data_IF_406839480033
#
_entry.id   IF_406839480033
#
_cell.length_a   1.000
_cell.length_b   1.000
_cell.length_c   1.000
_cell.angle_alpha   90.00
_cell.angle_beta   90.00
_cell.angle_gamma   90.00
#
_symmetry.space_group_name_H-M   'P 1'
#
loop_
_entity.id
_entity.type
_entity.pdbx_description
1 polymer ?
#
# COMPACT_ATOMS: atom_id res chain seq x y z
N UNK A 1 -21.02 -22.85 73.98
CA UNK A 1 -20.39 -22.23 72.71
C UNK A 1 -19.44 -22.89 71.58
N UNK A 2 -20.13 -23.36 70.41
CA UNK A 2 -19.41 -23.66 69.18
C UNK A 2 -19.02 -22.03 68.72
N UNK A 3 -18.19 -21.87 68.15
CA UNK A 3 -17.24 -21.63 67.40
C UNK A 3 -17.30 -21.87 65.79
N UNK A 4 -18.04 -21.05 64.90
CA UNK A 4 -17.70 -21.45 63.29
C UNK A 4 -16.71 -20.76 62.49
N UNK A 5 -15.71 -21.37 62.40
CA UNK A 5 -14.71 -20.33 61.07
C UNK A 5 -15.64 -19.48 60.42
N UNK A 6 -15.59 -18.61 60.03
CA UNK A 6 -15.58 -17.72 58.53
C UNK A 6 -14.86 -17.22 57.88
N UNK A 7 -15.04 -18.09 57.07
CA UNK A 7 -13.85 -18.23 55.36
C UNK A 7 -14.18 -16.55 55.11
N UNK A 8 -13.37 -15.43 54.95
CA UNK A 8 -13.54 -14.61 54.58
C UNK A 8 -12.66 -14.97 53.03
N UNK A 9 -13.72 -14.89 51.88
CA UNK A 9 -12.71 -14.93 50.78
C UNK A 9 -12.54 -13.46 50.07
N UNK A 10 -11.37 -13.21 49.92
CA UNK A 10 -10.99 -12.33 49.49
C UNK A 10 -11.13 -12.31 47.82
N UNK A 11 -12.02 -11.46 47.20
CA UNK A 11 -12.26 -11.61 45.94
C UNK A 11 -11.01 -10.69 45.55
N UNK A 12 -10.17 -11.39 44.71
CA UNK A 12 -9.07 -10.55 44.57
C UNK A 12 -9.14 -9.64 42.59
N UNK A 13 -9.54 -8.45 43.32
CA UNK A 13 -9.62 -7.78 41.81
C UNK A 13 -8.75 -7.73 40.49
N UNK A 14 -8.87 -9.04 39.99
CA UNK A 14 -7.91 -8.88 38.70
C UNK A 14 -8.21 -7.80 38.01
N UNK A 15 -7.00 -6.94 38.07
CA UNK A 15 -7.46 -5.84 36.76
C UNK A 15 -7.47 -6.27 35.50
N UNK A 16 -9.16 -6.32 34.81
CA UNK A 16 -9.30 -6.49 33.17
C UNK A 16 -8.28 -6.21 32.62
N UNK A 17 -7.02 -6.64 32.16
CA UNK A 17 -6.49 -6.05 30.96
C UNK A 17 -7.33 -5.92 30.28
N UNK A 18 -7.48 -4.09 30.18
CA UNK A 18 -7.74 -3.51 28.75
C UNK A 18 -7.57 -4.09 27.63
N UNK A 19 -8.06 -5.13 26.81
CA UNK A 19 -7.97 -5.55 25.38
C UNK A 19 -7.26 -4.68 24.91
N UNK A 20 -5.69 -5.06 24.45
CA UNK A 20 -5.09 -4.41 23.67
C UNK A 20 -5.83 -4.15 22.48
N UNK A 21 -6.73 -3.47 21.82
CA UNK A 21 -7.32 -2.80 20.79
C UNK A 21 -5.92 -2.70 20.31
N UNK A 22 -5.82 -3.91 19.11
CA UNK A 22 -4.93 -3.75 17.68
C UNK A 22 -5.42 -2.75 17.02
N UNK A 23 -4.21 -1.92 17.25
CA UNK A 23 -4.69 -0.58 16.45
C UNK A 23 -3.50 -0.17 15.07
N UNK A 24 -3.98 0.34 14.61
CA UNK A 24 -3.11 1.20 13.32
C UNK A 24 -1.50 1.53 14.57
N UNK A 25 -0.27 1.16 13.14
CA UNK A 25 1.00 2.21 14.26
C UNK A 25 1.37 2.32 12.79
N UNK A 26 1.64 3.57 13.55
CA UNK A 26 2.56 4.78 12.48
C UNK A 26 4.09 5.04 12.96
N UNK A 27 5.11 4.39 12.87
CA UNK A 27 6.51 5.05 13.38
C UNK A 27 7.16 5.26 12.51
N UNK A 28 7.85 6.60 12.75
CA UNK A 28 8.60 7.78 12.71
C UNK A 28 10.08 6.88 12.94
N UNK A 29 10.32 6.58 11.95
CA UNK A 29 12.19 5.95 12.30
C UNK A 29 13.40 6.68 12.81
N UNK A 30 14.07 6.26 13.98
CA UNK A 30 14.91 7.17 14.26
C UNK A 30 14.11 8.73 15.55
N UNK A 31 12.92 8.68 15.18
CA UNK A 31 12.42 9.93 15.86
C UNK A 31 12.72 9.63 17.35
N UNK A 32 12.82 11.08 18.45
CA UNK A 32 13.01 10.21 19.55
C UNK A 32 11.50 10.99 20.51
N UNK A 33 10.92 12.04 19.70
CA UNK A 33 9.37 12.22 20.33
C UNK A 33 8.14 11.90 19.15
N UNK A 34 7.37 11.44 19.74
CA UNK A 34 5.82 11.55 19.40
C UNK A 34 5.68 12.66 18.08
N UNK A 35 4.93 12.22 17.59
CA UNK A 35 4.74 13.25 16.73
C UNK A 35 2.96 13.25 15.93
N UNK A 36 2.54 14.65 15.32
CA UNK A 36 1.26 14.16 15.00
C UNK A 36 1.30 14.73 13.72
N UNK A 37 1.29 14.38 12.47
CA UNK A 37 1.10 14.53 11.15
C UNK A 37 0.25 13.83 10.25
N UNK A 38 -0.81 14.54 9.77
CA UNK A 38 -1.78 14.29 9.04
C UNK A 38 -2.78 13.65 9.94
N UNK A 39 -3.02 14.31 11.25
CA UNK A 39 -3.92 14.25 12.07
C UNK A 39 -4.23 11.84 12.65
N UNK A 40 -2.31 12.10 12.23
CA UNK A 40 -2.07 10.28 12.76
C UNK A 40 -0.71 10.91 14.08
N UNK A 41 -0.52 10.02 14.90
CA UNK A 41 0.06 9.75 15.84
C UNK A 41 1.24 9.46 15.06
N UNK A 42 2.03 9.35 15.09
CA UNK A 42 3.54 8.62 14.84
C UNK A 42 4.66 8.78 15.79
N UNK A 43 4.57 7.52 16.26
CA UNK A 43 5.56 6.85 17.26
C UNK A 43 6.65 6.93 17.33
N UNK A 44 8.09 7.45 18.37
CA UNK A 44 9.11 7.37 17.91
C UNK A 44 9.34 5.42 17.86
N UNK A 45 10.70 4.59 17.02
CA UNK A 45 10.47 3.99 16.99
C UNK A 45 11.63 2.76 17.97
N UNK A 46 11.91 3.14 19.14
CA UNK A 46 12.48 2.42 19.72
C UNK A 46 12.23 1.27 21.09
N UNK A 47 10.70 1.33 21.06
CA UNK A 47 9.85 0.23 21.51
C UNK A 47 9.61 -1.03 20.45
N UNK A 48 10.33 -0.79 19.14
CA UNK A 48 9.78 -1.56 17.69
C UNK A 48 11.26 -2.61 17.88
N UNK A 49 12.10 -1.72 18.13
CA UNK A 49 13.50 -2.17 17.42
C UNK A 49 15.02 -1.60 18.40
N UNK A 50 15.64 -2.62 18.71
CA UNK A 50 16.55 -3.11 19.30
C UNK A 50 17.97 -2.44 18.91
N UNK A 51 18.42 -2.06 17.65
CA UNK A 51 19.49 -1.96 16.98
C UNK A 51 19.39 -0.74 16.20
N UNK A 52 20.68 -0.38 15.84
CA UNK A 52 20.25 0.74 14.68
C UNK A 52 20.76 2.02 15.22
N UNK A 53 21.04 3.00 14.46
CA UNK A 53 21.26 4.46 15.18
C UNK A 53 20.27 5.44 14.38
N UNK A 54 19.92 6.24 15.61
CA UNK A 54 18.97 7.62 14.78
C UNK A 54 19.62 8.61 14.35
N UNK A 55 19.64 9.05 13.27
CA UNK A 55 20.36 10.21 12.53
C UNK A 55 19.19 11.22 11.41
N UNK A 56 19.19 12.59 11.86
CA UNK A 56 18.65 13.33 11.21
C UNK A 56 19.08 13.50 9.94
N UNK A 57 18.15 13.91 8.92
CA UNK A 57 18.66 14.23 7.73
C UNK A 57 18.47 16.00 7.35
N UNK A 58 19.40 16.38 6.75
CA UNK A 58 20.05 17.70 7.11
C UNK A 58 19.17 18.37 5.86
N UNK A 59 18.77 17.54 4.93
CA UNK A 59 17.84 18.48 3.83
C UNK A 59 16.62 18.92 3.81
N UNK A 60 16.12 19.65 3.96
CA UNK A 60 14.81 20.36 4.33
C UNK A 60 13.25 19.66 3.57
N UNK A 61 12.84 19.06 4.38
CA UNK A 61 11.56 17.89 4.06
C UNK A 61 10.29 18.27 4.59
N UNK A 62 9.56 18.49 3.38
CA UNK A 62 7.87 18.79 4.41
C UNK A 62 7.40 17.91 5.29
N UNK A 63 7.57 16.48 4.65
CA UNK A 63 6.97 15.62 5.27
C UNK A 63 7.96 15.38 6.52
N UNK A 64 7.28 15.40 7.80
CA UNK A 64 8.22 15.38 9.40
C UNK A 64 8.90 13.88 9.43
N UNK A 65 8.11 12.70 8.89
CA UNK A 65 8.68 11.69 9.11
C UNK A 65 9.95 11.11 8.19
N UNK A 66 10.29 12.07 7.16
CA UNK A 66 10.89 11.83 6.90
C UNK A 66 12.47 12.74 7.29
N UNK A 67 12.28 13.73 8.03
CA UNK A 67 13.20 14.22 8.84
C UNK A 67 14.15 13.28 9.68
N UNK A 68 13.78 12.10 9.70
CA UNK A 68 14.67 11.14 10.91
C UNK A 68 14.53 10.01 10.30
N UNK A 69 15.99 9.00 10.19
CA UNK A 69 15.62 7.99 9.97
C UNK A 69 16.81 7.08 10.67
N UNK A 70 16.50 5.41 11.08
CA UNK A 70 17.03 4.74 11.53
C UNK A 70 18.29 4.58 10.59
N UNK A 71 19.31 4.04 11.01
CA UNK A 71 20.51 3.17 9.49
C UNK A 71 21.10 2.06 10.73
N UNK A 72 21.08 1.11 10.19
CA UNK A 72 21.92 -0.22 10.32
C UNK A 72 22.98 -0.32 9.80
N UNK A 73 24.58 -0.39 10.89
CA UNK A 73 25.40 -0.52 10.49
C UNK A 73 26.21 -1.43 9.83
N UNK A 74 26.68 -1.43 8.32
CA UNK A 74 26.88 -2.91 7.37
C UNK A 74 28.03 -3.59 7.96
N UNK A 75 28.99 -2.66 8.64
CA UNK A 75 30.24 -3.24 9.51
C UNK A 75 30.13 -4.35 9.89
N UNK A 76 30.63 -5.63 10.29
CA UNK A 76 30.85 -6.47 10.76
C UNK A 76 29.04 -7.19 11.29
N UNK A 77 28.27 -6.37 10.16
CA UNK A 77 26.89 -7.07 10.38
C UNK A 77 25.91 -7.47 9.02
N UNK A 78 27.13 -7.90 7.98
CA UNK A 78 26.53 -8.47 6.82
C UNK A 78 25.58 -9.76 7.02
N UNK A 79 25.71 -10.75 7.56
CA UNK A 79 25.05 -11.49 7.89
C UNK A 79 24.05 -11.72 8.85
N UNK A 80 23.25 -10.24 9.21
CA UNK A 80 22.29 -9.96 10.12
C UNK A 80 21.16 -9.36 9.34
N UNK A 81 20.21 -9.52 9.64
CA UNK A 81 18.64 -8.66 9.84
C UNK A 81 18.71 -7.80 11.57
N UNK A 82 18.16 -6.46 10.69
CA UNK A 82 17.35 -5.42 11.60
C UNK A 82 16.20 -6.02 11.74
N UNK A 83 15.71 -6.19 12.76
CA UNK A 83 13.99 -6.35 12.77
C UNK A 83 13.14 -5.70 13.72
N UNK A 84 12.36 -4.91 12.76
CA UNK A 84 10.92 -4.32 13.69
C UNK A 84 10.15 -5.24 14.28
N UNK A 85 9.83 -5.47 15.65
CA UNK A 85 9.32 -6.44 16.45
C UNK A 85 7.47 -5.66 16.49
N UNK A 86 6.51 -5.87 15.56
CA UNK A 86 5.43 -5.14 15.81
C UNK A 86 3.71 -5.95 16.86
N UNK A 87 3.75 -5.55 17.54
CA UNK A 87 2.26 -6.62 18.65
C UNK A 87 1.17 -6.81 17.51
N UNK A 88 0.68 -7.29 16.93
CA UNK A 88 -0.44 -7.80 16.12
C UNK A 88 -1.38 -9.05 16.75
N UNK A 89 -2.64 -8.83 15.96
CA UNK A 89 -3.58 -10.28 15.43
C UNK A 89 -3.04 -10.80 14.63
N UNK A 90 -2.73 -12.15 14.49
CA UNK A 90 -2.18 -12.73 13.87
C UNK A 90 -3.52 -13.76 13.20
N UNK A 91 -4.23 -13.75 13.45
CA UNK A 91 -5.89 -13.65 13.01
C UNK A 91 -6.10 -12.83 11.94
N UNK A 92 -5.77 -11.60 11.87
CA UNK A 92 -5.98 -10.53 11.06
C UNK A 92 -4.99 -10.11 9.75
N UNK A 93 -5.15 -9.71 8.85
CA UNK A 93 -4.21 -9.09 7.98
C UNK A 93 -3.91 -7.62 8.02
N UNK A 94 -2.84 -7.25 7.74
CA UNK A 94 -1.86 -5.75 7.75
C UNK A 94 -1.30 -5.31 6.25
N UNK A 95 -1.69 -4.24 6.11
CA UNK A 95 -1.30 -3.39 5.34
C UNK A 95 -0.10 -2.55 5.63
N UNK A 96 1.68 -3.28 4.96
CA UNK A 96 2.80 -3.36 5.53
C UNK A 96 2.92 -1.93 4.67
N UNK A 97 3.89 -0.93 5.15
CA UNK A 97 4.29 0.20 4.38
C UNK A 97 6.01 0.97 5.16
N UNK A 98 6.83 0.34 3.99
CA UNK A 98 8.26 0.70 4.11
C UNK A 98 8.15 1.91 3.49
N UNK A 99 9.04 3.36 4.55
CA UNK A 99 9.28 4.22 3.69
C UNK A 99 10.37 4.43 3.76
N UNK A 100 11.48 5.51 2.55
CA UNK A 100 12.99 5.61 2.42
C UNK A 100 13.00 6.51 1.72
N UNK A 101 13.64 7.79 2.70
CA UNK A 101 13.63 8.82 2.17
C UNK A 101 15.85 9.14 2.47
N UNK A 102 16.28 8.36 1.58
CA UNK A 102 18.10 8.71 1.45
C UNK A 102 18.60 9.37 2.12
N UNK A 103 18.30 11.15 1.66
CA UNK A 103 18.80 12.33 2.01
C UNK A 103 20.05 12.51 2.10
N UNK A 104 21.55 11.38 1.66
CA UNK A 104 22.54 11.78 1.80
C UNK A 104 22.79 11.24 3.40
N UNK A 105 21.99 9.92 3.77
CA UNK A 105 22.40 9.97 5.24
C UNK A 105 23.52 9.36 5.61
N UNK A 106 24.06 8.25 4.70
CA UNK A 106 25.33 7.52 4.79
C UNK A 106 26.51 8.36 4.25
N UNK A 107 26.26 9.59 3.23
CA UNK A 107 27.36 10.61 2.79
C UNK A 107 27.94 10.10 1.58
N UNK A 108 27.36 8.77 1.18
CA UNK A 108 27.52 7.98 -0.41
C UNK A 108 26.60 8.75 -1.24
N UNK A 109 27.63 9.24 -2.34
CA UNK A 109 26.75 9.43 -3.71
C UNK A 109 25.42 8.70 -4.11
N UNK A 110 25.36 7.37 -3.52
CA UNK A 110 24.25 6.84 -3.96
C UNK A 110 23.90 6.07 -2.66
N UNK A 111 22.44 5.55 -2.73
CA UNK A 111 21.43 4.90 -1.41
C UNK A 111 22.44 3.30 -1.62
N UNK A 112 22.30 2.51 -0.44
CA UNK A 112 22.57 1.30 -0.76
C UNK A 112 21.11 0.35 -0.71
N UNK A 113 21.56 -1.05 -1.36
CA UNK A 113 20.42 -1.65 -2.12
C UNK A 113 20.43 -2.83 -0.65
N UNK A 114 19.38 -3.20 -0.66
CA UNK A 114 19.27 -4.26 0.60
C UNK A 114 17.78 -4.71 0.51
N UNK A 115 17.38 -5.95 1.62
CA UNK A 115 16.67 -6.60 1.10
C UNK A 115 16.12 -6.46 2.36
N UNK A 116 13.80 -6.08 2.15
CA UNK A 116 13.24 -6.36 3.14
C UNK A 116 12.72 -7.71 3.19
N UNK A 117 12.28 -7.99 4.66
CA UNK A 117 11.78 -9.60 5.00
C UNK A 117 10.32 -9.39 5.90
N UNK A 118 9.78 -9.82 5.53
CA UNK A 118 8.47 -9.94 5.91
C UNK A 118 7.85 -11.32 7.01
N UNK A 119 8.04 -11.32 8.38
CA UNK A 119 7.97 -12.73 9.29
C UNK A 119 9.01 -14.14 8.70
N UNK A 120 9.83 -13.48 8.20
CA UNK A 120 11.41 -14.16 8.03
C UNK A 120 10.92 -14.40 6.18
N UNK A 121 10.35 -14.25 5.37
CA UNK A 121 10.16 -14.58 3.69
C UNK A 121 10.27 -13.43 3.43
N UNK A 122 11.16 -13.17 2.66
CA UNK A 122 11.85 -12.41 1.69
C UNK A 122 11.06 -11.58 0.53
N UNK A 123 10.35 -10.22 1.22
CA UNK A 123 9.30 -9.43 0.50
C UNK A 123 9.73 -8.33 -0.84
N UNK A 124 11.17 -7.81 -0.61
CA UNK A 124 11.70 -7.54 -1.74
C UNK A 124 12.62 -6.51 -2.14
N UNK A 125 13.53 -6.49 -2.50
CA UNK A 125 14.79 -5.35 -2.92
C UNK A 125 14.11 -3.94 -2.55
N UNK A 126 14.71 -3.39 -1.54
CA UNK A 126 14.60 -1.70 -1.28
C UNK A 126 15.93 -1.67 -2.71
N UNK A 127 15.77 -0.14 -3.11
CA UNK A 127 16.27 0.68 -4.29
C UNK A 127 15.97 1.92 -4.37
N UNK A 128 16.45 2.56 -3.82
CA UNK A 128 15.86 4.07 -3.73
C UNK A 128 16.42 5.26 -4.60
N UNK A 129 17.43 4.40 -5.80
CA UNK A 129 18.57 5.46 -6.61
C UNK A 129 17.87 6.21 -7.28
N UNK A 130 16.62 5.55 -7.91
CA UNK A 130 16.17 6.91 -9.02
C UNK A 130 14.87 8.06 -8.07
N UNK A 131 14.39 7.58 -7.44
CA UNK A 131 13.79 8.57 -6.60
C UNK A 131 15.23 9.40 -5.66
N UNK A 132 15.79 8.78 -5.14
CA UNK A 132 17.27 9.53 -4.33
C UNK A 132 17.71 10.83 -5.82
N UNK A 133 17.81 10.12 -6.39
CA UNK A 133 18.14 11.68 -8.07
C UNK A 133 17.27 12.70 -8.40
N UNK A 134 15.69 11.97 -8.12
CA UNK A 134 14.58 13.06 -8.38
C UNK A 134 14.59 14.28 -6.73
N UNK A 135 14.88 13.65 -5.79
CA UNK A 135 14.80 14.08 -4.43
C UNK A 135 13.55 13.97 -3.62
N UNK A 136 13.20 12.56 -4.33
CA UNK A 136 11.82 11.79 -3.66
C UNK A 136 12.06 10.86 -2.74
N UNK A 137 10.98 10.76 -2.06
CA UNK A 137 11.22 9.37 -0.81
C UNK A 137 10.64 8.02 -1.83
N UNK A 138 11.19 7.10 -1.91
CA UNK A 138 10.27 5.23 -2.27
C UNK A 138 9.59 5.37 -1.14
N UNK A 139 8.36 4.32 -1.37
CA UNK A 139 7.81 3.30 -0.56
C UNK A 139 7.58 2.03 -1.48
N UNK A 140 7.66 1.30 -0.30
CA UNK A 140 6.79 -0.33 -0.57
C UNK A 140 5.99 -0.84 0.18
N UNK A 141 4.72 -1.47 -0.36
CA UNK A 141 3.21 -1.69 0.30
C UNK A 141 3.10 -3.16 -0.05
N UNK A 142 2.87 -3.98 1.23
CA UNK A 142 2.55 -5.19 0.77
C UNK A 142 1.42 -5.68 2.06
N UNK A 143 0.43 -6.83 1.80
CA UNK A 143 -0.61 -7.29 2.79
C UNK A 143 -0.08 -8.73 2.97
N UNK A 144 -0.03 -8.72 4.15
CA UNK A 144 0.69 -10.03 5.04
C UNK A 144 -0.56 -10.44 6.25
N UNK A 145 -0.51 -11.91 6.45
CA UNK A 145 -0.94 -12.52 7.64
C UNK A 145 0.18 -12.40 8.48
N UNK A 146 -0.33 -12.05 9.74
CA UNK A 146 1.30 -12.59 10.52
C UNK A 146 1.01 -13.95 10.99
N UNK A 147 2.45 -14.24 11.29
CA UNK A 147 2.49 -16.30 11.58
C UNK A 147 2.68 -15.96 12.93
N UNK A 148 3.07 -15.02 14.02
CA UNK A 148 2.97 -14.65 15.13
C UNK A 148 2.38 -13.49 16.22
N UNK A 149 2.57 -13.37 17.19
CA UNK A 149 1.53 -12.18 17.87
C UNK A 149 2.56 -11.03 18.05
N UNK A 150 3.91 -11.31 17.26
CA UNK A 150 4.27 -9.79 17.07
C UNK A 150 4.29 -10.36 15.01
N UNK A 151 4.36 -8.87 14.03
CA UNK A 151 5.10 -9.14 13.06
C UNK A 151 6.03 -8.91 13.03
N UNK A 152 7.06 -9.00 12.05
CA UNK A 152 8.48 -9.11 12.11
C UNK A 152 9.03 -8.29 10.72
N UNK A 153 9.04 -6.96 10.42
CA UNK A 153 9.53 -6.05 9.70
C UNK A 153 11.11 -6.05 9.92
N UNK A 154 11.57 -6.80 8.53
CA UNK A 154 13.34 -6.70 8.83
C UNK A 154 14.37 -6.36 7.71
N UNK A 155 15.15 -5.61 7.54
CA UNK A 155 16.14 -4.81 6.70
C UNK A 155 16.99 -5.85 6.62
N UNK A 156 17.88 -6.45 5.55
CA UNK A 156 19.04 -7.18 5.56
C UNK A 156 20.12 -6.81 4.91
N UNK A 157 21.34 -6.84 4.94
CA UNK A 157 22.42 -6.92 3.55
C UNK A 157 21.97 -7.94 2.52
N UNK A 158 22.43 -7.59 1.19
CA UNK A 158 22.06 -8.58 0.25
C UNK A 158 23.90 -8.10 -0.64
N UNK A 159 23.68 -8.87 -1.82
CA UNK A 159 24.99 -9.00 -2.60
C UNK A 159 25.72 -7.58 -3.05
N UNK A 160 24.57 -6.45 -3.14
CA UNK A 160 24.56 -5.04 -3.70
C UNK A 160 24.62 -4.40 -2.30
N UNK A 161 24.47 -4.29 -1.48
CA UNK A 161 24.66 -3.94 -0.40
C UNK A 161 25.89 -3.35 -0.06
N UNK A 162 26.75 -1.40 -0.31
CA UNK A 162 27.35 -1.11 -0.05
C UNK A 162 27.80 0.10 1.09
N UNK A 163 26.88 0.08 1.50
CA UNK A 163 26.34 1.24 2.71
C UNK A 163 25.44 1.00 3.63
N UNK A 164 24.75 1.64 5.13
CA UNK A 164 24.04 1.08 5.87
C UNK A 164 22.83 0.91 5.29
N UNK A 165 21.80 0.07 5.51
CA UNK A 165 20.89 -0.35 5.50
C UNK A 165 19.77 1.28 6.40
N UNK A 166 18.42 1.59 5.86
CA UNK A 166 17.96 2.58 6.60
C UNK A 166 16.33 2.43 6.38
N UNK A 167 16.01 3.13 7.19
CA UNK A 167 14.35 3.40 6.96
C UNK A 167 13.79 4.84 7.64
N UNK A 168 12.56 5.16 6.93
CA UNK A 168 12.45 7.01 7.33
C UNK A 168 11.07 6.23 8.34
N UNK A 169 9.93 5.52 7.87
CA UNK A 169 9.23 5.31 8.38
C UNK A 169 8.68 3.67 7.95
N UNK A 170 7.74 3.69 9.41
CA UNK A 170 6.84 2.21 9.11
C UNK A 170 5.35 2.38 9.68
N UNK A 171 4.57 1.71 7.92
CA UNK A 171 3.20 1.83 7.90
C UNK A 171 2.96 0.11 9.02
N UNK A 172 1.90 0.08 9.83
CA UNK A 172 1.19 -1.34 10.03
C UNK A 172 0.14 -1.07 9.87
N UNK A 173 -1.20 -0.97 9.82
CA UNK A 173 -2.46 -0.96 9.74
C UNK A 173 -3.23 -2.19 8.98
N UNK A 174 -4.34 -2.13 9.94
CA UNK A 174 -5.03 -3.35 10.28
C UNK A 174 -6.28 -3.41 9.10
N UNK A 175 -6.58 -4.23 8.43
CA UNK A 175 -7.26 -4.05 6.88
C UNK A 175 -8.35 -4.91 7.53
N UNK A 176 -9.40 -4.66 7.28
CA UNK A 176 -10.81 -5.28 6.65
C UNK A 176 -11.09 -6.42 6.53
N UNK A 177 -11.72 -7.89 6.87
CA UNK A 177 -11.49 -9.00 6.42
C UNK A 177 -12.11 -9.26 5.19
N UNK A 178 -12.95 -8.20 4.63
CA UNK A 178 -13.55 -8.43 3.28
C UNK A 178 -12.50 -7.39 1.69
N UNK A 179 -11.36 -6.97 2.66
CA UNK A 179 -10.52 -6.42 1.71
C UNK A 179 -9.41 -7.31 1.45
N UNK A 180 -9.63 -7.69 -0.27
CA UNK A 180 -8.20 -9.02 -0.90
C UNK A 180 -8.92 -10.16 -0.49
N UNK A 181 -10.41 -10.39 0.10
CA UNK A 181 -10.40 -12.02 0.37
C UNK A 181 -10.55 -12.91 -0.86
N UNK A 182 -10.18 -12.31 -1.85
CA UNK A 182 -9.79 -13.43 -3.40
C UNK A 182 -8.30 -13.87 -2.72
N UNK A 183 -7.92 -13.47 -2.16
CA UNK A 183 -6.25 -14.11 -1.64
C UNK A 183 -6.58 -15.05 -0.67
N UNK A 184 -5.59 -16.11 -0.69
CA UNK A 184 -5.55 -17.21 0.83
C UNK A 184 -4.54 -16.65 1.44
N UNK A 185 -4.55 -15.85 2.33
CA UNK A 185 -3.24 -15.17 3.26
C UNK A 185 -3.07 -16.01 3.69
N UNK A 186 -2.92 -17.07 3.91
CA UNK A 186 -2.12 -18.38 5.00
C UNK A 186 -0.96 -18.78 4.28
N UNK A 187 -1.20 -18.97 2.72
CA UNK A 187 -0.12 -19.48 1.58
C UNK A 187 0.68 -18.30 1.07
N UNK A 188 0.33 -16.89 0.83
CA UNK A 188 0.42 -15.91 -0.21
C UNK A 188 0.35 -14.41 0.55
N UNK A 189 1.06 -13.74 0.23
CA UNK A 189 0.88 -12.06 0.86
C UNK A 189 1.03 -11.55 -0.79
N UNK A 190 0.19 -10.57 -0.70
CA UNK A 190 0.22 -9.49 -2.03
C UNK A 190 1.56 -8.48 -1.77
N UNK A 191 1.94 -8.03 -2.81
CA UNK A 191 3.27 -6.75 -2.63
C UNK A 191 2.54 -6.06 -3.73
N UNK A 192 2.54 -4.56 -3.60
CA UNK A 192 1.71 -4.05 -4.40
C UNK A 192 2.79 -3.48 -5.61
N UNK A 193 2.16 -3.21 -6.58
CA UNK A 193 3.07 -3.15 -7.93
C UNK A 193 2.63 -1.90 -8.46
N UNK A 194 1.43 -1.54 -8.76
CA UNK A 194 0.72 -0.14 -8.82
C UNK A 194 -0.33 0.03 -8.66
N UNK A 195 -0.80 1.06 -7.85
CA UNK A 195 -2.40 1.59 -7.51
C UNK A 195 -2.67 3.24 -8.12
N UNK A 196 -3.52 2.86 -8.84
CA UNK A 196 -3.38 4.58 -9.39
C UNK A 196 -4.94 5.15 -9.81
N UNK A 197 -5.63 6.17 -9.49
CA UNK A 197 -6.29 7.27 -10.00
C UNK A 197 -6.26 7.29 -11.63
N UNK A 198 -7.05 7.12 -12.14
CA UNK A 198 -7.37 7.23 -13.72
C UNK A 198 -7.86 8.46 -14.19
N UNK A 199 -7.11 9.46 -15.07
CA UNK A 199 -6.91 11.22 -15.25
C UNK A 199 -7.09 11.99 -14.15
N UNK A 200 -6.78 11.70 -13.07
CA UNK A 200 -6.65 12.09 -12.05
C UNK A 200 -4.82 13.19 -12.07
N UNK A 201 -4.70 14.14 -11.65
CA UNK A 201 -3.94 15.15 -12.24
C UNK A 201 -3.36 16.00 -10.41
N UNK A 202 -4.24 15.28 -9.45
CA UNK A 202 -4.07 15.64 -8.38
C UNK A 202 -2.84 15.01 -7.55
N UNK A 203 -3.05 15.58 -6.09
CA UNK A 203 -1.82 14.65 -5.42
C UNK A 203 -2.22 13.83 -4.70
N UNK A 204 -1.59 12.25 -4.55
CA UNK A 204 -1.68 11.02 -4.00
C UNK A 204 -2.67 11.15 -3.43
N UNK A 205 -3.85 10.77 -3.60
CA UNK A 205 -5.34 10.34 -3.19
C UNK A 205 -4.77 9.07 -1.75
N UNK A 206 -4.86 9.49 -0.38
CA UNK A 206 -4.44 8.48 0.84
C UNK A 206 -5.70 9.00 1.67
N UNK A 207 -5.10 8.51 3.18
CA UNK A 207 -5.96 9.05 4.07
C UNK A 207 -6.20 10.41 3.99
N UNK A 208 -6.95 11.52 4.68
CA UNK A 208 -8.44 10.74 5.05
C UNK A 208 -9.28 9.90 3.82
N UNK A 209 -9.27 10.43 2.43
CA UNK A 209 -9.95 10.02 1.65
C UNK A 209 -10.15 8.59 1.45
N UNK A 210 -8.99 7.69 1.48
CA UNK A 210 -8.95 6.26 1.54
C UNK A 210 -8.58 5.97 2.80
N UNK A 211 -9.91 5.42 4.09
CA UNK A 211 -9.92 4.83 5.21
C UNK A 211 -8.80 3.70 5.59
N UNK A 212 -8.74 3.12 4.57
CA UNK A 212 -7.41 1.49 4.40
C UNK A 212 -6.01 2.39 3.98
N UNK A 213 -5.44 3.76 4.32
CA UNK A 213 -4.17 4.25 3.83
C UNK A 213 -3.47 3.72 2.94
N UNK A 214 -4.72 3.13 1.90
CA UNK A 214 -3.78 3.16 0.41
C UNK A 214 -3.33 4.31 -0.52
N UNK A 215 -2.17 4.29 -0.48
CA UNK A 215 -1.99 5.18 -1.54
C UNK A 215 -2.33 5.40 -2.96
N UNK A 216 -3.45 6.28 -3.30
CA UNK A 216 -3.57 5.71 -5.23
C UNK A 216 -3.36 7.25 -6.06
N UNK A 217 -2.39 6.73 -6.65
CA UNK A 217 -0.84 7.13 -7.82
C UNK A 217 -1.99 8.04 -9.21
N UNK A 218 -1.69 9.49 -9.21
CA UNK A 218 -2.27 10.08 -10.30
C UNK A 218 -1.47 9.06 -11.74
N UNK A 219 -2.54 8.87 -13.21
CA UNK A 219 -2.34 8.62 -13.92
C UNK A 219 -3.34 9.00 -15.05
N UNK A 220 -2.24 8.85 -16.19
CA UNK A 220 -2.87 9.24 -17.53
C UNK A 220 -3.32 10.90 -17.90
N UNK A 221 -2.30 11.59 -17.06
CA UNK A 221 -2.39 13.16 -17.39
C UNK A 221 -1.76 13.87 -18.83
N UNK A 222 -0.74 13.39 -19.71
CA UNK A 222 -0.82 13.25 -20.92
C UNK A 222 -2.04 12.59 -21.89
N UNK A 223 -2.82 11.90 -21.47
CA UNK A 223 -3.19 11.07 -22.45
C UNK A 223 -4.72 11.34 -22.95
N UNK A 224 -5.62 12.38 -22.15
CA UNK A 224 -6.94 12.59 -22.84
C UNK A 224 -7.43 13.99 -21.84
N UNK A 225 -8.70 14.62 -22.10
CA UNK A 225 -9.49 15.72 -21.97
C UNK A 225 -9.83 14.96 -20.23
N UNK A 226 -9.43 15.86 -19.15
CA UNK A 226 -10.68 15.17 -18.02
C UNK A 226 -11.86 16.03 -18.28
N UNK A 227 -12.87 14.85 -17.46
CA UNK A 227 -14.05 15.18 -17.26
C UNK A 227 -14.41 14.64 -15.48
N UNK A 228 -14.68 15.47 -14.79
CA UNK A 228 -15.06 15.36 -13.85
C UNK A 228 -16.56 15.16 -13.67
N UNK A 229 -17.17 14.12 -12.64
CA UNK A 229 -17.89 13.37 -12.79
C UNK A 229 -18.75 13.81 -11.03
N UNK A 230 -20.07 13.76 -10.99
CA UNK A 230 -20.86 14.04 -9.83
C UNK A 230 -20.74 13.13 -8.79
N UNK A 231 -20.30 13.47 -7.84
CA UNK A 231 -20.68 12.77 -6.57
C UNK A 231 -20.99 11.47 -6.51
N UNK A 232 -20.52 10.51 -7.44
CA UNK A 232 -20.79 8.92 -7.28
C UNK A 232 -20.85 8.46 -5.96
N UNK A 233 -22.07 7.72 -5.95
CA UNK A 233 -22.11 7.11 -4.27
C UNK A 233 -21.20 5.89 -4.04
N UNK A 234 -20.57 5.03 -4.77
CA UNK A 234 -19.42 4.01 -5.38
C UNK A 234 -19.71 3.36 -3.92
N UNK A 235 -20.53 2.55 -3.68
CA UNK A 235 -20.97 1.45 -1.84
C UNK A 235 -20.85 0.55 -2.51
N UNK A 236 -20.54 -0.22 -3.49
CA UNK A 236 -20.93 -1.55 -3.94
C UNK A 236 -19.49 -2.65 -4.29
N UNK A 237 -18.19 -1.53 -4.77
CA UNK A 237 -17.37 -2.38 -5.61
C UNK A 237 -16.31 -3.28 -4.20
N UNK A 238 -15.88 -4.31 -4.32
CA UNK A 238 -14.40 -4.80 -3.52
C UNK A 238 -13.72 -4.34 -3.39
N UNK A 239 -12.92 -4.32 -2.27
CA UNK A 239 -11.39 -3.88 -1.53
C UNK A 239 -11.63 -2.47 -1.39
N UNK A 240 -13.33 -1.44 -1.39
CA UNK A 240 -13.67 -0.31 -1.26
C UNK A 240 -12.94 0.76 -1.48
N UNK A 241 -12.72 1.04 -2.94
CA UNK A 241 -11.66 2.26 -3.25
C UNK A 241 -12.39 3.41 -2.66
N UNK A 242 -12.10 4.36 -2.39
CA UNK A 242 -11.98 5.74 -2.15
C UNK A 242 -13.55 6.46 -3.37
N UNK A 243 -14.42 6.64 -2.66
CA UNK A 243 -14.99 7.65 -3.93
C UNK A 243 -14.63 8.76 -4.82
N UNK A 244 -13.33 9.28 -3.73
CA UNK A 244 -12.24 10.27 -4.80
C UNK A 244 -11.86 9.77 -6.09
N UNK A 245 -11.51 8.66 -6.13
CA UNK A 245 -10.97 8.11 -6.66
C UNK A 245 -12.03 7.73 -8.58
N UNK A 246 -12.95 7.59 -8.44
CA UNK A 246 -14.37 8.04 -9.64
C UNK A 246 -14.58 9.07 -9.43
N UNK A 247 -13.77 10.24 -9.37
CA UNK A 247 -14.53 11.50 -9.36
C UNK A 247 -14.03 12.50 -11.11
N UNK A 248 -12.91 11.47 -11.23
CA UNK A 248 -12.38 11.92 -12.63
C UNK A 248 -12.24 10.49 -13.60
N UNK A 249 -12.05 10.77 -14.50
CA UNK A 249 -12.34 9.79 -15.63
C UNK A 249 -11.05 9.71 -16.96
N UNK A 250 -10.37 8.54 -17.44
CA UNK A 250 -9.49 8.99 -19.07
C UNK A 250 -11.20 8.47 -20.08
N UNK A 251 -11.21 9.59 -20.62
CA UNK A 251 -12.54 8.99 -21.62
C UNK A 251 -11.82 9.64 -23.33
N UNK A 252 -12.33 9.34 -24.03
CA UNK A 252 -12.98 9.68 -25.77
C UNK A 252 -13.67 10.21 -26.04
N UNK A 253 -14.30 10.71 -27.04
CA UNK A 253 -15.36 11.25 -27.56
C UNK A 253 -15.94 10.57 -28.88
N UNK A 254 -14.82 9.70 -29.50
CA UNK A 254 -15.30 8.84 -30.31
C UNK A 254 -15.11 7.40 -30.08
N UNK A 255 -16.16 6.03 -30.15
CA UNK A 255 -15.78 5.51 -30.04
C UNK A 255 -14.76 4.18 -30.53
N UNK A 256 -13.28 4.76 -29.99
CA UNK A 256 -12.08 4.56 -30.44
C UNK A 256 -11.36 3.93 -29.20
N UNK A 257 -10.39 2.43 -29.41
CA UNK A 257 -10.25 1.56 -28.23
C UNK A 257 -9.51 2.94 -27.31
N UNK A 258 -9.05 2.77 -25.99
CA UNK A 258 -8.30 3.37 -25.06
C UNK A 258 -7.25 2.42 -24.64
N UNK A 259 -5.85 2.97 -25.12
CA UNK A 259 -4.59 1.73 -24.61
C UNK A 259 -3.69 2.54 -23.92
N UNK A 260 -3.09 1.84 -22.77
CA UNK A 260 -2.95 2.53 -21.74
C UNK A 260 -1.22 1.76 -21.71
N UNK A 261 -0.07 2.34 -21.40
CA UNK A 261 0.76 1.35 -20.36
C UNK A 261 0.60 1.27 -19.09
N UNK A 262 -0.31 0.55 -18.66
CA UNK A 262 -0.34 0.15 -17.03
C UNK A 262 0.18 -1.16 -16.46
N UNK A 263 0.50 -1.51 -15.41
CA UNK A 263 1.36 -0.72 -15.02
C UNK A 263 2.73 0.61 -15.18
N UNK A 264 3.18 1.75 -14.68
CA UNK A 264 3.99 2.78 -15.43
C UNK A 264 5.33 1.62 -15.63
N UNK A 265 5.23 1.37 -16.94
CA UNK A 265 7.17 0.17 -16.90
C UNK A 265 7.11 -1.12 -16.90
N UNK A 266 7.84 -1.66 -16.80
CA UNK A 266 8.15 -3.51 -16.83
C UNK A 266 7.93 -4.21 -15.68
N UNK A 267 7.03 -5.11 -15.75
CA UNK A 267 7.10 -5.75 -14.68
C UNK A 267 7.66 -7.09 -14.66
N UNK A 268 8.28 -7.99 -13.79
CA UNK A 268 8.96 -9.15 -13.42
C UNK A 268 7.98 -10.61 -14.68
N UNK A 269 8.81 -11.51 -14.58
CA UNK A 269 7.52 -12.83 -15.57
C UNK A 269 7.00 -13.27 -13.76
N UNK A 270 5.31 -12.66 -14.05
CA UNK A 270 5.00 -13.34 -12.97
C UNK A 270 3.58 -14.02 -12.97
N UNK A 271 2.63 -13.88 -11.83
CA UNK A 271 1.39 -14.00 -11.86
C UNK A 271 0.95 -12.69 -11.08
N UNK A 272 0.13 -12.09 -11.36
CA UNK A 272 -0.09 -10.80 -11.13
C UNK A 272 -2.12 -11.06 -10.19
N UNK A 273 -2.41 -10.61 -9.05
CA UNK A 273 -3.63 -10.02 -8.97
C UNK A 273 -3.63 -8.79 -9.68
N UNK A 274 -4.79 -8.83 -10.14
CA UNK A 274 -4.92 -7.63 -10.88
C UNK A 274 -6.78 -7.05 -10.61
N UNK A 275 -7.10 -5.70 -10.64
CA UNK A 275 -8.20 -5.53 -9.94
C UNK A 275 -8.59 -3.96 -10.94
N UNK A 276 -9.57 -3.65 -11.30
CA UNK A 276 -9.87 -2.98 -12.51
C UNK A 276 -11.32 -2.38 -12.01
N UNK A 277 -11.69 -1.08 -11.44
CA UNK A 277 -12.58 -0.59 -10.76
C UNK A 277 -13.26 0.86 -12.02
N UNK A 278 -14.53 0.26 -12.05
CA UNK A 278 -14.91 0.97 -12.90
C UNK A 278 -16.60 1.78 -12.13
N UNK A 279 -16.76 3.15 -12.62
CA UNK A 279 -18.36 3.92 -12.49
C UNK A 279 -18.46 4.82 -13.54
N UNK A 280 -19.90 5.17 -13.17
CA UNK A 280 -20.42 5.79 -14.25
C UNK A 280 -21.54 6.83 -13.88
N UNK A 281 -22.01 7.97 -14.20
CA UNK A 281 -23.42 8.78 -13.97
C UNK A 281 -24.35 7.94 -15.07
N UNK A 282 -25.45 8.31 -14.36
CA UNK A 282 -26.18 7.83 -15.08
C UNK A 282 -26.41 8.78 -16.28
N UNK A 283 -26.76 10.16 -16.50
CA UNK A 283 -27.01 11.52 -16.59
C UNK A 283 -26.77 11.25 -18.41
N UNK A 284 -25.40 10.23 -18.55
CA UNK A 284 -25.32 10.13 -20.18
C UNK A 284 -25.87 9.45 -20.83
N UNK A 285 -27.32 9.89 -21.51
CA UNK A 285 -27.90 8.82 -22.47
C UNK A 285 -27.94 7.87 -22.49
N UNK A 286 -29.04 6.79 -21.97
CA UNK A 286 -29.80 6.10 -22.66
C UNK A 286 -29.29 4.47 -23.00
N UNK A 287 -27.93 4.85 -23.40
CA UNK A 287 -27.18 3.56 -23.76
C UNK A 287 -26.70 2.99 -22.99
N UNK A 288 -26.79 2.00 -22.54
CA UNK A 288 -25.63 0.80 -22.19
C UNK A 288 -24.48 0.67 -22.82
N UNK A 289 -23.55 1.59 -22.29
CA UNK A 289 -22.19 1.27 -22.46
C UNK A 289 -21.29 0.32 -22.20
N UNK A 290 -21.27 -0.87 -22.98
CA UNK A 290 -20.02 -2.31 -23.03
C UNK A 290 -19.15 -1.93 -23.28
N UNK A 291 -18.38 -2.34 -22.67
CA UNK A 291 -16.85 -2.11 -22.62
C UNK A 291 -15.97 -3.54 -22.79
N UNK A 292 -15.00 -3.84 -23.82
CA UNK A 292 -14.49 -5.16 -23.62
C UNK A 292 -13.12 -4.97 -22.94
N UNK A 293 -12.09 -5.45 -22.46
CA UNK A 293 -10.93 -4.93 -21.46
C UNK A 293 -9.96 -6.21 -22.08
N UNK A 294 -8.92 -5.87 -22.66
CA UNK A 294 -7.88 -6.89 -22.90
C UNK A 294 -6.80 -6.32 -22.45
N UNK A 295 -5.98 -7.11 -21.86
CA UNK A 295 -4.49 -7.14 -20.82
C UNK A 295 -3.73 -7.68 -22.26
N UNK A 296 -2.36 -6.86 -22.81
CA UNK A 296 -1.50 -7.17 -23.94
C UNK A 296 -2.08 -8.01 -25.11
N UNK A 297 -3.41 -7.60 -25.16
CA UNK A 297 -4.45 -8.20 -26.25
C UNK A 297 -4.63 -9.37 -26.12
N UNK A 298 -5.39 -9.82 -24.62
CA UNK A 298 -5.33 -11.03 -24.16
C UNK A 298 -6.76 -10.50 -23.64
N UNK A 299 -7.43 -11.47 -23.73
CA UNK A 299 -9.47 -10.91 -23.35
C UNK A 299 -9.52 -10.82 -21.88
N UNK A 300 -9.29 -10.05 -20.71
CA UNK A 300 -9.37 -10.03 -19.71
C UNK A 300 -11.13 -10.01 -19.22
N UNK A 301 -11.70 -9.32 -19.81
CA UNK A 301 -12.97 -9.13 -19.51
C UNK A 301 -13.79 -8.55 -20.79
N UNK A 302 -14.97 -9.19 -20.89
CA UNK A 302 -15.59 -9.18 -22.34
C UNK A 302 -17.09 -8.30 -21.69
N UNK A 303 -17.88 -7.33 -22.80
CA UNK A 303 -19.40 -7.04 -22.14
C UNK A 303 -19.08 -6.81 -20.88
N UNK A 304 -18.60 -5.94 -20.21
CA UNK A 304 -18.35 -5.05 -19.28
C UNK A 304 -19.81 -3.90 -19.58
N UNK A 305 -20.61 -4.32 -18.51
CA UNK A 305 -21.50 -2.95 -18.27
C UNK A 305 -21.57 -2.10 -16.82
N UNK A 306 -20.71 -1.24 -17.29
CA UNK A 306 -20.45 -0.38 -16.18
C UNK A 306 -22.27 0.41 -15.45
N UNK A 307 -22.01 0.45 -14.50
CA UNK A 307 -23.16 0.80 -14.03
C UNK A 307 -22.79 1.96 -12.35
N UNK A 308 -23.72 2.51 -11.76
CA UNK A 308 -23.57 3.54 -11.15
C UNK A 308 -23.37 3.57 -9.98
N UNK A 309 -23.23 2.11 -8.71
CA UNK A 309 -23.06 1.95 -7.67
C UNK A 309 -21.40 1.65 -8.24
N UNK A 310 -20.98 1.50 -8.98
CA UNK A 310 -19.66 0.94 -9.65
C UNK A 310 -19.70 -0.67 -9.76
N UNK A 311 -18.67 -1.06 -10.96
CA UNK A 311 -18.61 -2.22 -10.93
C UNK A 311 -16.64 -3.04 -10.81
N UNK A 312 -16.33 -3.87 -10.29
CA UNK A 312 -14.69 -4.02 -10.28
C UNK A 312 -14.89 -5.66 -11.12
N UNK A 313 -13.78 -5.75 -12.31
CA UNK A 313 -13.47 -6.96 -12.55
C UNK A 313 -12.35 -7.35 -12.44
N UNK A 314 -11.82 -8.53 -11.85
CA UNK A 314 -10.78 -8.66 -11.41
C UNK A 314 -9.90 -10.08 -11.60
N UNK A 315 -8.84 -11.00 -11.63
CA UNK A 315 -8.67 -12.11 -11.72
C UNK A 315 -6.77 -11.89 -10.98
N UNK A 316 -7.14 -13.36 -10.33
CA UNK A 316 -6.13 -13.68 -9.53
C UNK A 316 -6.34 -15.29 -10.12
N UNK A 317 -4.89 -16.20 -10.39
CA UNK A 317 -3.56 -15.08 -11.02
C UNK A 317 -3.45 -14.51 -12.55
N UNK A 318 -2.86 -13.34 -12.94
CA UNK A 318 -3.00 -12.85 -14.71
C UNK A 318 -1.29 -13.07 -14.80
N UNK A 319 -1.09 -14.38 -15.79
CA UNK A 319 0.01 -13.82 -16.34
C UNK A 319 1.06 -12.43 -16.69
N UNK A 320 1.97 -11.38 -16.25
CA UNK A 320 2.14 -11.03 -16.92
C UNK A 320 3.80 -10.84 -17.01
N UNK A 321 4.74 -9.75 -18.20
CA UNK A 321 6.16 -9.95 -17.98
C UNK A 321 6.19 -8.19 -19.04
N UNK A 322 7.33 -7.83 -18.49
CA UNK A 322 7.64 -6.63 -19.75
C UNK A 322 6.45 -5.60 -19.12
N UNK A 323 6.77 -4.91 -20.51
CA UNK A 323 5.91 -3.96 -20.50
C UNK A 323 4.07 -4.57 -20.53
N UNK A 324 3.05 -3.79 -19.77
CA UNK A 324 2.24 -4.36 -20.38
C UNK A 324 0.86 -3.31 -20.85
N UNK A 325 0.43 -3.64 -21.64
CA UNK A 325 -0.46 -2.68 -22.44
C UNK A 325 -2.46 -2.95 -21.95
N UNK A 326 -2.77 -2.33 -21.45
CA UNK A 326 -4.31 -2.19 -20.81
C UNK A 326 -4.77 -1.13 -22.13
N UNK A 327 -6.29 -1.99 -22.61
CA UNK A 327 -6.85 -1.73 -23.37
C UNK A 327 -8.67 -1.76 -23.18
N UNK A 328 -8.67 -1.21 -23.61
CA UNK A 328 -10.64 -0.52 -23.17
C UNK A 328 -11.04 -0.19 -24.26
N UNK A 329 -11.70 -0.89 -25.18
CA UNK A 329 -12.84 -0.81 -26.14
C UNK A 329 -14.06 -1.16 -26.22
N UNK A 330 -14.75 -0.24 -26.93
CA UNK A 330 -16.39 -0.35 -26.80
C UNK A 330 -16.63 -1.48 -27.48
N UNK A 331 -17.67 -2.44 -26.74
CA UNK A 331 -17.96 -3.62 -27.15
C UNK A 331 -18.95 -3.32 -28.66
N UNK A 332 -18.95 -4.34 -29.94
CA UNK A 332 -18.98 -4.46 -31.14
C UNK A 332 -20.92 -4.12 -31.13
N UNK A 333 -21.18 -3.09 -31.65
CA UNK A 333 -22.16 -2.37 -31.45
C UNK A 333 -23.02 -1.09 -30.93
N UNK A 334 -21.61 -0.98 -29.90
CA UNK A 334 -21.95 0.34 -29.12
C UNK A 334 -21.19 1.57 -29.86
N UNK A 335 -22.48 2.67 -29.53
CA UNK A 335 -22.20 3.81 -30.19
C UNK A 335 -21.87 5.04 -29.85
N UNK A 336 -21.56 5.02 -28.44
CA UNK A 336 -21.11 5.58 -27.48
C UNK A 336 -19.51 5.85 -26.87
N UNK A 337 -18.60 6.70 -27.25
CA UNK A 337 -17.67 7.06 -26.57
C UNK A 337 -17.22 6.26 -25.34
N UNK A 338 -16.05 6.10 -24.87
CA UNK A 338 -16.10 5.59 -23.24
C UNK A 338 -15.45 6.51 -22.91
#
# INVERSE_FOLDING_TARGET
MMVTPFLFLSFLLLPVALSQLFRDVFIDCGANVKSTFNNLEWLPDNDYISAGTSKNITAHVLVPTLATVRTFPLQNNVFKKFCYEIPVDRTRKYLIRTTYYYGGVNGNVNPPVFDQIVDGTLWSVVNTTDDYFRGDSSYYEGVFMPTGKNLSVCLAANTHTDSDPFISALEVVLLWDQLYNSTDFTAYSLSLVARHSFGYDGPVIGYPDDQFYRYWEPFGEDAFPQSSLPNLAVSGIWNLPPPKVFQTRLARSRPEPLTLFWPPGPVPSDNYSIALYFANDQTASGSSRTIDVTINGVAYYNNLSVIPAGVVVFANPWPLSGITNLTLAPSPGSIAGL
#
